data_IF_710880236228
#
_entry.id   IF_710880236228
#
_cell.length_a   1.000
_cell.length_b   1.000
_cell.length_c   1.000
_cell.angle_alpha   90.00
_cell.angle_beta   90.00
_cell.angle_gamma   90.00
#
_symmetry.space_group_name_H-M   'P 1'
#
loop_
_entity.id
_entity.type
_entity.pdbx_description
1 polymer ?
#
# COMPACT_ATOMS: atom_id res chain seq x y z
N UNK A 1 6.62 30.35 4.68
CA UNK A 1 5.57 29.69 3.79
C UNK A 1 5.56 28.56 3.83
N UNK A 2 5.82 27.39 4.69
CA UNK A 2 6.17 26.27 3.76
C UNK A 2 4.55 25.53 3.73
N UNK A 3 4.40 25.56 2.05
CA UNK A 3 3.48 24.45 1.27
C UNK A 3 3.65 23.31 1.99
N UNK A 4 2.39 22.76 2.97
CA UNK A 4 2.41 21.68 2.95
C UNK A 4 1.48 20.85 2.09
N UNK A 5 2.38 20.07 1.00
CA UNK A 5 1.71 19.62 0.36
C UNK A 5 1.33 18.41 0.73
N UNK A 6 -0.30 17.82 0.67
CA UNK A 6 -0.44 16.73 1.21
C UNK A 6 -0.84 15.70 0.05
N UNK A 7 0.71 15.11 -0.48
CA UNK A 7 1.06 14.12 -1.30
C UNK A 7 -0.17 12.99 -1.23
N UNK A 8 -1.48 13.13 -2.10
CA UNK A 8 -2.24 12.15 -1.90
C UNK A 8 -1.74 10.87 -3.00
N UNK A 9 -1.46 9.97 -1.87
CA UNK A 9 -0.84 8.55 -2.38
C UNK A 9 -1.83 8.12 -3.54
N UNK A 10 -1.33 8.37 -4.59
CA UNK A 10 -2.14 7.43 -5.70
C UNK A 10 -1.82 5.82 -5.66
N UNK A 11 -2.53 4.70 -6.21
CA UNK A 11 -2.11 3.62 -6.21
C UNK A 11 -0.87 3.23 -7.55
N UNK A 12 0.25 2.37 -7.01
CA UNK A 12 1.10 2.47 -7.46
C UNK A 12 1.82 0.66 -7.83
N UNK A 13 1.62 0.96 -9.23
CA UNK A 13 2.65 -0.24 -10.10
C UNK A 13 3.98 -0.52 -9.30
N UNK A 14 4.19 -1.84 -8.66
CA UNK A 14 5.81 -2.06 -7.87
C UNK A 14 6.09 -3.30 -8.56
N UNK A 15 5.62 -4.17 -9.67
CA UNK A 15 6.18 -4.92 -10.44
C UNK A 15 6.85 -4.37 -11.49
N UNK A 16 8.55 -4.75 -11.82
CA UNK A 16 9.04 -4.09 -12.89
C UNK A 16 8.85 -5.04 -13.34
N UNK A 17 8.87 -4.69 -15.13
CA UNK A 17 8.60 -5.17 -16.69
C UNK A 17 7.79 -6.93 -16.22
N UNK A 18 6.55 -6.22 -15.69
CA UNK A 18 5.50 -6.82 -15.85
C UNK A 18 4.83 -7.10 -17.15
N UNK A 19 4.80 -7.25 -18.19
CA UNK A 19 4.54 -6.63 -19.39
C UNK A 19 5.76 -7.54 -20.36
N UNK A 20 6.74 -8.33 -19.44
CA UNK A 20 7.64 -9.03 -20.16
C UNK A 20 8.03 -8.65 -21.58
N UNK A 21 8.39 -7.07 -21.73
CA UNK A 21 8.54 -6.65 -23.08
C UNK A 21 9.93 -6.37 -23.13
N UNK A 22 10.96 -6.47 -21.88
CA UNK A 22 12.10 -6.03 -22.28
C UNK A 22 13.28 -7.76 -21.75
N UNK A 23 14.18 -8.05 -22.18
CA UNK A 23 14.58 -8.94 -22.25
C UNK A 23 16.01 -8.99 -22.05
N UNK A 24 16.96 -9.25 -21.66
CA UNK A 24 18.78 -8.97 -21.79
C UNK A 24 19.18 -10.23 -22.66
N UNK A 25 18.41 -11.23 -22.65
CA UNK A 25 18.63 -12.21 -23.97
C UNK A 25 17.00 -13.40 -23.85
N UNK A 26 17.11 -14.37 -24.95
CA UNK A 26 16.16 -15.07 -25.04
C UNK A 26 15.61 -15.48 -23.97
N UNK A 27 15.95 -15.63 -22.88
CA UNK A 27 15.75 -17.02 -21.51
C UNK A 27 15.85 -15.48 -20.66
N UNK A 28 16.07 -14.53 -20.20
CA UNK A 28 16.51 -13.77 -19.26
C UNK A 28 15.34 -12.20 -19.26
N UNK A 29 14.11 -12.70 -18.92
CA UNK A 29 13.12 -11.19 -18.94
C UNK A 29 14.12 -10.41 -17.77
N UNK A 30 14.18 -8.68 -18.38
CA UNK A 30 14.89 -8.10 -17.66
C UNK A 30 14.23 -7.61 -16.26
N UNK A 31 14.65 -7.66 -14.86
CA UNK A 31 14.22 -7.45 -13.24
C UNK A 31 13.67 -8.78 -12.83
N UNK A 32 13.67 -10.09 -13.60
CA UNK A 32 13.27 -10.80 -12.95
C UNK A 32 14.62 -11.79 -12.16
N UNK A 33 14.15 -12.31 -11.29
CA UNK A 33 15.15 -12.82 -10.06
C UNK A 33 15.53 -13.99 -10.85
N UNK A 34 14.47 -15.12 -10.86
CA UNK A 34 14.57 -16.11 -11.31
C UNK A 34 13.55 -16.39 -12.84
N UNK A 35 14.45 -17.08 -14.24
CA UNK A 35 13.36 -16.97 -14.93
C UNK A 35 13.76 -18.24 -15.42
N UNK A 36 13.55 -20.02 -14.66
CA UNK A 36 14.22 -21.38 -14.71
C UNK A 36 12.89 -21.74 -15.87
N UNK A 37 13.34 -22.42 -16.94
CA UNK A 37 12.74 -22.96 -18.41
C UNK A 37 12.38 -21.98 -19.27
N UNK A 38 12.33 -20.66 -18.69
CA UNK A 38 11.68 -19.33 -19.48
C UNK A 38 12.39 -18.72 -20.98
N UNK A 39 11.65 -18.97 -21.99
CA UNK A 39 11.91 -18.06 -23.53
C UNK A 39 11.47 -17.60 -23.97
N UNK A 40 11.31 -16.71 -24.47
CA UNK A 40 10.72 -15.35 -25.07
C UNK A 40 9.83 -15.78 -26.12
N UNK A 41 9.09 -15.49 -26.25
CA UNK A 41 7.46 -15.97 -27.29
C UNK A 41 6.75 -14.56 -27.87
N UNK A 42 6.68 -14.65 -29.07
CA UNK A 42 5.91 -13.64 -29.31
C UNK A 42 4.41 -14.30 -29.35
N UNK A 43 3.88 -14.92 -29.18
CA UNK A 43 2.49 -15.54 -28.72
C UNK A 43 1.88 -14.61 -27.09
N UNK A 44 1.32 -13.33 -27.08
CA UNK A 44 1.70 -12.21 -25.75
C UNK A 44 0.04 -12.02 -25.80
N UNK A 45 0.08 -12.24 -24.70
CA UNK A 45 -1.61 -11.39 -24.24
C UNK A 45 -1.79 -9.74 -24.47
N UNK A 46 -0.65 -8.98 -24.40
CA UNK A 46 -0.54 -7.42 -24.87
C UNK A 46 0.92 -7.38 -25.43
N UNK A 47 1.06 -6.42 -26.08
CA UNK A 47 2.58 -6.02 -26.25
C UNK A 47 2.60 -6.89 -27.45
N UNK A 48 4.25 -6.94 -27.43
CA UNK A 48 4.96 -7.93 -28.01
C UNK A 48 5.33 -9.30 -28.09
N UNK A 49 6.11 -9.15 -26.37
CA UNK A 49 6.17 -10.54 -25.76
C UNK A 49 5.40 -11.13 -24.79
N UNK A 50 6.18 -12.00 -24.43
CA UNK A 50 5.61 -13.09 -23.00
C UNK A 50 6.32 -13.76 -22.71
N UNK A 51 6.65 -14.68 -21.57
CA UNK A 51 7.45 -15.68 -21.39
C UNK A 51 6.65 -16.73 -21.39
N UNK A 52 7.41 -17.50 -22.01
CA UNK A 52 7.12 -19.18 -22.15
C UNK A 52 7.99 -19.72 -21.49
N UNK A 53 7.39 -20.68 -20.36
CA UNK A 53 7.94 -21.28 -19.53
C UNK A 53 7.60 -22.60 -19.36
N UNK A 54 8.60 -23.73 -19.95
CA UNK A 54 8.36 -25.05 -19.64
C UNK A 54 9.10 -26.07 -19.36
N UNK A 55 8.43 -26.96 -18.30
CA UNK A 55 9.09 -27.56 -17.11
C UNK A 55 8.95 -29.40 -17.84
N UNK A 56 10.41 -29.83 -18.44
CA UNK A 56 9.91 -31.00 -18.68
C UNK A 56 10.84 -32.16 -17.49
N UNK A 57 10.76 -31.61 -16.32
CA UNK A 57 10.95 -32.57 -15.09
C UNK A 57 10.67 -31.95 -13.75
N UNK A 58 10.48 -31.96 -12.77
CA UNK A 58 10.39 -31.05 -11.90
C UNK A 58 9.63 -29.88 -11.51
N UNK A 59 9.51 -29.16 -10.92
CA UNK A 59 9.26 -27.82 -10.80
C UNK A 59 10.21 -26.46 -10.92
N UNK A 60 10.10 -25.69 -11.94
CA UNK A 60 10.73 -24.57 -12.42
C UNK A 60 9.76 -23.32 -12.05
N UNK A 61 10.34 -21.80 -11.66
CA UNK A 61 9.82 -21.33 -10.76
C UNK A 61 9.78 -19.65 -11.46
N UNK A 62 9.36 -19.16 -11.91
CA UNK A 62 9.15 -17.68 -12.44
C UNK A 62 8.85 -16.36 -10.97
N UNK A 63 9.97 -15.47 -10.94
CA UNK A 63 10.22 -15.05 -9.42
C UNK A 63 10.70 -13.52 -9.69
N UNK A 64 10.27 -12.56 -8.79
CA UNK A 64 9.97 -11.01 -8.76
C UNK A 64 10.13 -11.14 -7.24
N UNK A 65 11.28 -10.28 -6.60
CA UNK A 65 11.13 -9.71 -5.08
C UNK A 65 11.11 -7.99 -5.01
N UNK A 66 9.49 -7.64 -5.02
CA UNK A 66 9.47 -6.65 -4.48
C UNK A 66 9.55 -5.84 -3.55
N UNK A 67 10.55 -5.04 -3.09
CA UNK A 67 10.72 -4.11 -2.22
C UNK A 67 9.79 -3.07 -1.62
N UNK A 68 9.52 -2.74 -0.14
CA UNK A 68 8.84 -1.62 0.05
C UNK A 68 7.63 -1.54 0.22
N UNK A 69 6.85 -3.26 0.57
CA UNK A 69 5.80 -3.33 1.15
C UNK A 69 5.32 -2.36 2.31
N UNK A 70 4.13 -2.09 2.54
CA UNK A 70 3.42 -1.13 4.04
C UNK A 70 2.54 -2.02 4.59
N UNK A 71 2.64 -2.35 5.51
CA UNK A 71 1.80 -3.13 6.43
C UNK A 71 0.47 -2.73 6.37
N UNK A 72 0.16 -3.16 6.37
CA UNK A 72 -2.19 -2.65 6.60
C UNK A 72 -2.38 -2.43 5.57
N UNK A 73 -1.42 -2.19 4.32
CA UNK A 73 -1.69 -1.52 3.10
C UNK A 73 -2.88 -2.88 2.09
N UNK A 74 -3.26 -2.31 1.17
CA UNK A 74 -4.11 -3.64 0.11
C UNK A 74 -3.28 -3.07 -0.75
N UNK A 75 -3.00 -4.74 -1.71
CA UNK A 75 -2.34 -4.87 -3.12
C UNK A 75 -3.17 -6.12 -3.77
N UNK A 76 -3.68 -5.84 -4.74
CA UNK A 76 -4.05 -6.24 -6.06
C UNK A 76 -2.52 -7.19 -6.65
N UNK A 77 -2.82 -8.51 -7.16
CA UNK A 77 -1.61 -9.34 -7.33
C UNK A 77 -2.68 -9.59 -8.89
N UNK A 78 -1.87 -9.36 -10.00
CA UNK A 78 -2.64 -10.04 -11.05
C UNK A 78 -1.87 -10.49 -12.06
N UNK A 79 -2.03 -11.23 -13.35
CA UNK A 79 -1.39 -11.67 -14.39
C UNK A 79 -1.97 -12.29 -15.39
N UNK A 80 -1.86 -12.45 -16.73
CA UNK A 80 -2.40 -13.44 -17.29
C UNK A 80 -1.24 -15.07 -17.46
N UNK A 81 -2.20 -15.88 -17.48
CA UNK A 81 -1.56 -17.08 -18.22
C UNK A 81 -2.23 -18.27 -19.20
N UNK A 82 -1.62 -18.80 -19.90
CA UNK A 82 -1.99 -19.61 -20.73
C UNK A 82 -1.73 -21.07 -20.98
N UNK A 83 -2.10 -21.77 -20.69
CA UNK A 83 -1.75 -23.33 -20.42
C UNK A 83 -2.30 -23.99 -21.57
N UNK A 84 -0.38 -24.29 -22.45
CA UNK A 84 -0.67 -24.96 -23.57
C UNK A 84 -1.77 -26.86 -23.23
N UNK A 85 -2.22 -27.04 -24.27
CA UNK A 85 -2.00 -28.54 -24.52
C UNK A 85 -1.35 -29.67 -24.03
N UNK A 86 -2.07 -30.15 -23.37
CA UNK A 86 -0.84 -31.52 -22.83
C UNK A 86 -0.50 -31.57 -21.75
N UNK A 87 -0.51 -30.62 -20.72
CA UNK A 87 -0.42 -30.19 -19.61
C UNK A 87 -0.86 -31.36 -18.24
N UNK A 88 0.28 -31.73 -17.86
CA UNK A 88 0.18 -33.00 -16.93
C UNK A 88 -0.71 -32.60 -15.52
N UNK A 89 0.33 -31.29 -15.24
CA UNK A 89 0.47 -30.83 -13.79
C UNK A 89 -0.12 -29.79 -13.30
N UNK A 90 -0.79 -29.11 -12.31
CA UNK A 90 -1.31 -27.67 -12.25
C UNK A 90 -0.29 -26.95 -12.06
N UNK A 91 -0.63 -25.83 -13.30
CA UNK A 91 0.61 -24.75 -12.93
C UNK A 91 -0.33 -23.79 -10.97
N UNK A 92 0.94 -23.31 -10.72
CA UNK A 92 0.64 -22.75 -9.32
C UNK A 92 1.36 -21.40 -9.18
N UNK A 93 0.18 -20.00 -8.76
CA UNK A 93 0.88 -19.35 -7.69
C UNK A 93 1.22 -19.81 -6.42
N UNK A 94 2.45 -19.36 -6.21
CA UNK A 94 2.80 -19.53 -4.85
C UNK A 94 4.11 -18.20 -4.09
N UNK A 95 3.24 -17.17 -3.83
CA UNK A 95 3.77 -15.82 -3.33
C UNK A 95 3.74 -15.99 -1.95
N UNK A 96 4.31 -14.83 -1.15
CA UNK A 96 4.34 -14.25 -0.07
C UNK A 96 4.64 -13.13 0.27
N UNK A 97 4.42 -12.44 1.38
CA UNK A 97 5.40 -11.84 2.07
C UNK A 97 6.14 -12.13 3.16
N UNK A 98 7.34 -11.27 3.51
CA UNK A 98 8.46 -11.46 3.69
C UNK A 98 8.64 -10.18 5.13
N UNK A 99 9.56 -10.65 5.93
CA UNK A 99 10.12 -9.57 6.71
C UNK A 99 11.40 -9.24 6.40
N UNK A 100 12.08 -8.29 7.01
CA UNK A 100 13.41 -7.90 7.00
C UNK A 100 14.26 -8.53 6.93
N UNK A 101 14.50 -9.26 7.29
CA UNK A 101 15.61 -10.53 7.06
C UNK A 101 15.10 -11.55 5.76
N UNK A 102 14.10 -11.82 5.39
CA UNK A 102 13.85 -12.30 4.27
C UNK A 102 12.87 -13.54 4.45
N UNK A 103 12.59 -14.00 5.91
CA UNK A 103 11.61 -14.52 6.52
C UNK A 103 10.31 -14.64 6.03
N UNK A 104 9.93 -15.95 5.61
CA UNK A 104 8.77 -15.92 5.53
C UNK A 104 7.86 -15.84 6.57
N UNK A 105 7.03 -14.90 6.44
CA UNK A 105 5.83 -14.39 7.50
C UNK A 105 4.51 -15.75 6.84
N UNK A 106 4.81 -16.64 7.58
CA UNK A 106 3.46 -17.59 7.80
C UNK A 106 2.64 -17.37 9.23
N UNK A 107 1.71 -17.89 8.84
CA UNK A 107 0.58 -18.59 10.26
C UNK A 107 -0.87 -18.76 9.38
N UNK A 108 -1.45 -17.78 8.03
CA UNK A 108 -2.46 -17.45 8.26
C UNK A 108 -2.42 -17.73 6.19
N UNK A 109 -3.74 -18.81 5.81
CA UNK A 109 -3.61 -18.40 4.23
C UNK A 109 -3.65 -17.11 3.81
N UNK A 110 -4.06 -16.12 4.36
CA UNK A 110 -4.43 -14.49 3.93
C UNK A 110 -2.79 -14.12 3.83
N UNK A 111 -1.62 -14.63 4.28
CA UNK A 111 -0.36 -13.87 3.99
C UNK A 111 0.08 -14.91 3.41
N UNK A 112 -0.01 -16.38 2.62
CA UNK A 112 0.61 -16.64 1.20
C UNK A 112 -0.51 -17.48 0.68
N UNK A 113 -0.56 -16.82 -0.81
CA UNK A 113 -1.08 -17.04 -2.04
C UNK A 113 -0.79 -18.49 -2.61
N UNK A 114 -1.35 -19.23 -2.48
CA UNK A 114 -1.10 -20.51 -2.90
C UNK A 114 -2.56 -21.38 -3.68
N UNK A 115 -2.18 -21.12 -5.44
CA UNK A 115 -3.60 -21.12 -5.85
C UNK A 115 -3.18 -21.96 -6.62
N UNK A 116 -3.59 -23.30 -7.20
CA UNK A 116 -3.71 -23.64 -8.55
C UNK A 116 -4.65 -22.85 -9.75
N UNK A 117 -3.68 -22.75 -10.95
CA UNK A 117 -4.65 -22.44 -11.79
C UNK A 117 -5.01 -23.29 -12.43
N UNK A 118 -6.19 -22.85 -12.91
CA UNK A 118 -7.09 -23.97 -13.58
C UNK A 118 -6.74 -23.95 -15.08
N UNK A 119 -6.74 -25.06 -15.83
CA UNK A 119 -6.37 -25.77 -17.15
C UNK A 119 -7.48 -24.37 -17.74
N UNK A 120 -6.93 -24.08 -19.11
CA UNK A 120 -7.87 -22.85 -19.39
C UNK A 120 -7.93 -23.20 -20.71
N UNK A 121 -7.55 -24.53 -21.23
CA UNK A 121 -7.91 -24.87 -23.18
C UNK A 121 -7.06 -23.59 -23.77
N UNK A 122 -5.91 -23.79 -23.75
CA UNK A 122 -4.96 -22.71 -24.35
C UNK A 122 -5.18 -21.17 -24.52
N UNK A 123 -6.20 -20.69 -23.92
CA UNK A 123 -6.54 -19.30 -23.36
C UNK A 123 -5.99 -18.63 -22.62
N UNK A 124 -6.06 -17.24 -23.10
CA UNK A 124 -5.34 -16.24 -21.92
C UNK A 124 -6.64 -16.06 -21.59
N UNK A 125 -6.08 -15.73 -19.73
CA UNK A 125 -7.21 -15.65 -18.64
C UNK A 125 -6.40 -15.35 -17.67
N UNK A 126 -7.18 -14.50 -17.07
CA UNK A 126 -6.47 -13.56 -15.74
C UNK A 126 -6.41 -14.26 -14.49
N UNK A 127 -5.52 -14.84 -13.93
CA UNK A 127 -5.74 -14.54 -12.46
C UNK A 127 -5.60 -13.12 -11.82
N UNK A 128 -6.66 -12.42 -10.86
CA UNK A 128 -6.61 -11.52 -9.88
C UNK A 128 -6.64 -12.29 -8.42
N UNK A 129 -6.28 -11.19 -7.83
CA UNK A 129 -6.25 -11.69 -6.22
C UNK A 129 -6.01 -10.17 -5.32
N UNK A 130 -6.34 -10.01 -4.33
CA UNK A 130 -6.24 -8.70 -3.48
C UNK A 130 -5.92 -9.05 -1.88
N UNK A 131 -4.94 -8.61 -1.88
CA UNK A 131 -4.37 -9.33 -0.54
C UNK A 131 -3.87 -7.97 0.36
N UNK A 132 -4.33 -8.21 1.64
CA UNK A 132 -3.44 -6.76 2.64
C UNK A 132 -1.75 -7.52 3.61
N UNK A 133 -1.36 -6.88 3.28
CA UNK A 133 0.02 -6.49 3.84
C UNK A 133 0.16 -6.99 5.72
N UNK A 134 0.38 -8.17 6.07
CA UNK A 134 0.47 -8.53 7.01
C UNK A 134 1.30 -7.47 8.45
N UNK A 135 1.84 -7.52 9.50
CA UNK A 135 2.49 -7.21 10.28
C UNK A 135 4.21 -7.76 10.51
N UNK A 136 5.20 -6.88 10.24
CA UNK A 136 6.27 -6.93 9.62
C UNK A 136 6.72 -7.55 8.72
N UNK A 137 5.22 -7.14 7.67
CA UNK A 137 6.08 -7.22 6.09
C UNK A 137 6.73 -5.71 5.52
N UNK A 138 8.09 -6.64 4.64
CA UNK A 138 8.83 -5.09 4.15
C UNK A 138 8.80 -5.25 2.59
N UNK A 139 8.30 -6.32 2.34
CA UNK A 139 8.86 -7.15 0.96
C UNK A 139 7.32 -8.24 0.61
N UNK A 140 7.47 -8.50 -0.80
CA UNK A 140 6.44 -9.62 -1.39
C UNK A 140 7.41 -10.15 -2.43
N UNK A 141 7.44 -11.18 -1.84
CA UNK A 141 8.03 -12.46 -2.92
C UNK A 141 6.83 -12.79 -3.82
N UNK A 142 7.42 -12.62 -4.87
CA UNK A 142 6.56 -13.04 -5.95
C UNK A 142 6.88 -14.56 -6.49
N UNK A 143 5.72 -15.08 -6.87
CA UNK A 143 6.79 -16.39 -7.61
C UNK A 143 5.28 -16.88 -8.20
N UNK A 144 5.50 -17.76 -9.63
CA UNK A 144 4.70 -18.48 -9.98
C UNK A 144 5.36 -19.59 -10.44
N UNK A 145 4.60 -21.06 -10.74
CA UNK A 145 5.40 -22.45 -10.88
C UNK A 145 5.23 -22.99 -11.91
N UNK A 146 5.88 -23.66 -12.76
CA UNK A 146 5.19 -24.90 -13.40
C UNK A 146 5.67 -25.96 -12.97
N UNK A 147 5.32 -26.72 -13.34
CA UNK A 147 5.47 -28.44 -13.40
C UNK A 147 6.09 -29.62 -14.24
N UNK A 148 6.62 -30.67 -14.07
CA UNK A 148 6.32 -31.70 -14.96
C UNK A 148 5.62 -31.91 -16.14
N UNK A 149 6.12 -31.64 -17.39
CA UNK A 149 5.77 -32.17 -18.60
C UNK A 149 4.08 -30.64 -19.08
N UNK A 150 4.36 -29.60 -18.23
CA UNK A 150 3.82 -28.46 -18.44
C UNK A 150 4.45 -27.33 -19.20
N UNK A 151 3.80 -26.61 -20.15
CA UNK A 151 4.34 -25.74 -20.75
C UNK A 151 3.34 -24.43 -20.47
N UNK A 152 3.50 -23.11 -20.03
CA UNK A 152 2.72 -21.92 -20.04
C UNK A 152 3.35 -20.83 -20.41
N UNK A 153 2.39 -20.12 -20.93
CA UNK A 153 2.86 -18.65 -21.35
C UNK A 153 1.80 -18.12 -19.99
N UNK A 154 3.17 -17.07 -20.01
CA UNK A 154 2.95 -15.63 -18.75
C UNK A 154 3.21 -14.35 -19.22
N UNK A 155 2.64 -13.44 -18.77
CA UNK A 155 2.12 -12.55 -19.36
C UNK A 155 1.31 -11.34 -18.35
N UNK A 156 1.80 -10.05 -18.68
CA UNK A 156 1.25 -8.90 -18.00
C UNK A 156 0.94 -8.73 -16.48
N UNK A 157 2.34 -9.20 -15.40
CA UNK A 157 1.92 -9.35 -14.14
C UNK A 157 2.02 -7.65 -13.73
N UNK A 158 1.32 -7.66 -12.65
CA UNK A 158 1.16 -6.73 -12.00
C UNK A 158 1.40 -6.60 -10.19
N UNK A 159 1.80 -5.89 -9.77
CA UNK A 159 1.73 -6.22 -7.88
C UNK A 159 1.64 -4.70 -7.84
N UNK A 160 0.06 -4.54 -8.02
CA UNK A 160 -0.34 -2.85 -7.91
C UNK A 160 -0.75 -2.60 -6.32
N UNK A 161 -0.03 -1.36 -5.79
CA UNK A 161 -0.60 -0.73 -4.38
C UNK A 161 -1.44 -0.03 -4.44
N UNK A 162 -3.02 -0.41 -3.87
CA UNK A 162 -4.10 0.00 -3.86
C UNK A 162 -4.01 1.03 -2.59
N UNK A 163 -3.03 1.82 -3.11
CA UNK A 163 -3.10 3.18 -1.99
C UNK A 163 -4.38 4.02 -1.50
N UNK A 164 -5.09 3.28 -1.16
CA UNK A 164 -6.03 4.54 -0.43
C UNK A 164 -5.73 5.64 -0.42
N UNK A 165 -6.50 7.02 -0.64
CA UNK A 165 -5.93 7.81 0.70
C UNK A 165 -6.49 7.78 2.05
N UNK A 166 -5.64 6.87 2.42
CA UNK A 166 -5.61 6.97 3.96
C UNK A 166 -5.23 8.18 4.54
N UNK A 167 -6.25 8.48 5.14
CA UNK A 167 -6.69 9.77 5.94
C UNK A 167 -5.54 9.01 6.99
N UNK A 168 -4.11 8.85 6.96
CA UNK A 168 -3.80 8.14 8.45
C UNK A 168 -4.67 8.55 9.90
N UNK A 169 -4.69 7.51 9.99
CA UNK A 169 -6.08 8.60 11.81
C UNK A 169 -5.05 8.87 12.87
N UNK A 170 -4.50 10.44 12.13
CA UNK A 170 -4.33 11.57 12.51
C UNK A 170 -5.08 12.24 13.44
N UNK A 171 -5.74 11.11 13.96
CA UNK A 171 -7.01 11.85 14.99
C UNK A 171 -6.19 12.23 16.49
N UNK A 172 -6.13 13.01 16.97
CA UNK A 172 -5.99 12.86 18.39
C UNK A 172 -7.13 12.18 19.15
N UNK A 173 -6.41 11.31 19.69
CA UNK A 173 -8.07 10.02 20.11
C UNK A 173 -8.12 10.99 21.65
N UNK A 174 -9.39 10.80 21.92
CA UNK A 174 -10.02 11.74 22.69
C UNK A 174 -10.31 13.21 22.69
N UNK A 175 -10.02 13.85 21.47
CA UNK A 175 -9.55 15.43 21.15
C UNK A 175 -11.47 15.57 21.34
N UNK A 176 -11.21 17.01 22.53
CA UNK A 176 -12.47 17.59 22.13
C UNK A 176 -11.76 19.26 23.11
N UNK A 177 -12.05 20.03 22.27
CA UNK A 177 -12.14 21.80 22.36
C UNK A 177 -13.65 22.42 22.46
N UNK A 178 -14.05 22.96 24.12
CA UNK A 178 -15.26 23.58 24.19
C UNK A 178 -14.74 24.28 25.19
N UNK A 179 -15.96 24.93 25.65
CA UNK A 179 -17.14 25.56 24.71
C UNK A 179 -16.94 26.12 23.47
N UNK A 180 -17.91 25.49 22.48
CA UNK A 180 -17.42 26.07 20.73
C UNK A 180 -19.55 26.82 20.57
N UNK A 181 -19.83 27.25 20.48
CA UNK A 181 -18.70 28.73 20.90
C UNK A 181 -18.23 28.83 21.78
N UNK A 182 -16.96 29.79 22.04
CA UNK A 182 -16.46 30.11 23.39
C UNK A 182 -17.27 31.88 23.81
N UNK A 183 -17.61 32.15 24.86
CA UNK A 183 -18.77 33.33 25.07
C UNK A 183 -17.85 34.10 26.34
N UNK A 184 -16.68 33.14 26.88
CA UNK A 184 -16.46 33.38 28.49
C UNK A 184 -14.86 33.74 28.12
N UNK A 185 -14.57 33.39 26.87
CA UNK A 185 -12.72 34.04 26.66
C UNK A 185 -12.07 32.99 27.06
N UNK A 186 -12.29 31.61 27.18
CA UNK A 186 -11.93 30.57 27.92
C UNK A 186 -12.19 29.35 26.39
N UNK A 187 -11.30 28.84 26.40
CA UNK A 187 -11.41 27.35 25.57
C UNK A 187 -10.88 26.39 26.29
N UNK A 188 -11.27 25.77 26.40
CA UNK A 188 -11.16 23.67 26.91
C UNK A 188 -10.32 23.15 25.84
N UNK A 189 -9.30 22.64 26.30
CA UNK A 189 -8.71 21.46 25.67
C UNK A 189 -8.53 20.00 25.94
N UNK A 190 -9.00 19.27 25.06
CA UNK A 190 -8.41 17.85 25.81
C UNK A 190 -8.58 16.96 25.37
N UNK A 191 -7.52 15.90 25.87
CA UNK A 191 -7.19 14.68 24.43
C UNK A 191 -7.21 13.16 25.70
N UNK A 192 -6.74 12.36 25.20
CA UNK A 192 -6.24 10.90 25.82
C UNK A 192 -5.26 10.92 26.24
N UNK A 193 -4.17 11.92 25.83
CA UNK A 193 -2.79 11.55 25.98
C UNK A 193 -2.81 12.42 27.07
N UNK A 194 -0.90 12.50 27.43
CA UNK A 194 -0.16 13.20 28.44
C UNK A 194 1.00 13.86 27.29
N UNK A 195 1.12 13.57 26.21
CA UNK A 195 2.16 13.92 25.17
C UNK A 195 1.91 15.65 25.32
N UNK A 196 2.90 16.27 25.35
CA UNK A 196 3.07 18.04 24.40
C UNK A 196 1.99 17.95 23.16
N UNK A 197 1.04 19.49 23.84
CA UNK A 197 0.16 19.37 22.39
C UNK A 197 0.15 21.28 22.01
N UNK A 198 0.37 21.23 21.12
CA UNK A 198 1.03 22.56 20.51
C UNK A 198 -0.26 23.50 19.88
N UNK A 199 -1.09 24.21 20.03
CA UNK A 199 -1.87 24.88 19.87
C UNK A 199 -2.19 25.87 19.08
N UNK A 200 -2.72 25.79 17.66
CA UNK A 200 -2.75 26.98 17.25
C UNK A 200 -3.94 27.49 16.35
N UNK A 201 -4.24 29.05 16.53
CA UNK A 201 -5.68 29.56 16.01
C UNK A 201 -5.24 30.18 14.90
N UNK A 202 -6.09 29.89 13.95
CA UNK A 202 -5.87 30.69 12.51
C UNK A 202 -7.28 31.59 12.26
N UNK A 203 -7.08 32.60 11.84
CA UNK A 203 -8.26 33.48 10.95
C UNK A 203 -8.59 32.77 9.82
N UNK A 204 -9.76 33.69 9.08
CA UNK A 204 -9.88 33.09 7.55
C UNK A 204 -9.10 33.23 6.62
N UNK A 205 -8.36 34.24 7.02
CA UNK A 205 -6.80 34.42 5.93
C UNK A 205 -5.38 33.53 5.86
N UNK A 206 -5.97 32.83 7.08
CA UNK A 206 -4.83 32.11 7.13
C UNK A 206 -3.32 32.85 8.14
N UNK A 207 -3.72 33.62 8.66
CA UNK A 207 -3.09 34.83 9.92
C UNK A 207 -3.14 33.64 11.26
N UNK A 208 -1.81 33.19 11.95
CA UNK A 208 -1.84 32.86 13.39
C UNK A 208 -2.25 34.33 14.18
N UNK A 209 -3.45 33.98 15.10
CA UNK A 209 -3.59 35.02 15.82
C UNK A 209 -3.34 34.86 17.34
N UNK A 210 -3.22 33.29 18.00
CA UNK A 210 -2.81 32.98 18.52
C UNK A 210 -2.15 31.52 18.97
N UNK A 211 -1.23 31.29 19.59
CA UNK A 211 -0.31 29.98 19.83
C UNK A 211 -0.26 29.98 21.27
N UNK A 212 -0.42 28.30 21.99
CA UNK A 212 0.30 28.21 22.55
C UNK A 212 0.64 26.46 22.93
N UNK A 213 1.33 25.86 24.18
CA UNK A 213 0.97 25.01 24.28
C UNK A 213 1.12 24.26 26.16
N UNK A 214 0.54 22.64 26.07
CA UNK A 214 0.81 22.59 27.63
C UNK A 214 0.92 20.59 27.41
N UNK A 215 1.09 20.38 28.50
CA UNK A 215 1.39 18.66 28.59
C UNK A 215 0.46 18.25 29.65
N UNK A 216 -0.44 17.13 29.18
CA UNK A 216 -1.87 16.49 30.33
C UNK A 216 -2.80 16.36 29.30
N UNK A 217 -3.33 16.04 30.14
CA UNK A 217 -5.04 15.40 29.12
C UNK A 217 -5.18 16.87 28.58
N UNK A 218 -5.52 17.68 29.62
CA UNK A 218 -6.46 18.79 29.52
C UNK A 218 -6.02 20.03 30.04
N UNK A 219 -6.34 21.20 29.31
CA UNK A 219 -5.94 22.62 29.72
C UNK A 219 -6.67 23.91 29.18
N UNK A 220 -6.80 24.90 30.16
CA UNK A 220 -7.58 25.59 29.49
C UNK A 220 -6.96 26.75 28.51
N UNK A 221 -7.31 27.22 27.52
CA UNK A 221 -6.51 28.42 26.65
C UNK A 221 -7.17 29.95 26.83
N UNK A 222 -6.69 30.59 27.17
CA UNK A 222 -7.54 32.00 27.26
C UNK A 222 -7.40 32.51 25.57
N UNK A 223 -8.59 32.30 25.17
CA UNK A 223 -8.96 33.18 24.04
C UNK A 223 -9.45 34.18 24.06
N UNK A 224 -9.60 35.24 25.71
CA UNK A 224 -10.21 36.71 25.34
C UNK A 224 -9.64 37.94 24.56
N UNK A 225 -8.26 37.64 24.21
CA UNK A 225 -8.15 38.79 23.35
C UNK A 225 -7.93 38.59 22.08
N UNK A 226 -8.50 37.39 21.38
CA UNK A 226 -9.17 37.49 20.23
C UNK A 226 -10.27 37.92 19.92
N UNK A 227 -10.92 39.02 18.55
CA UNK A 227 -11.85 39.54 18.74
C UNK A 227 -13.20 38.28 18.35
N UNK A 228 -14.59 38.76 18.22
CA UNK A 228 -15.37 38.10 18.26
C UNK A 228 -15.41 37.67 16.41
N UNK A 229 -15.62 36.21 16.21
CA UNK A 229 -15.91 35.68 14.95
C UNK A 229 -15.45 34.32 14.67
N UNK A 230 -15.26 33.65 13.57
CA UNK A 230 -14.72 32.79 13.20
C UNK A 230 -13.03 32.36 12.84
N UNK A 231 -12.72 31.42 13.69
CA UNK A 231 -11.82 30.64 13.45
C UNK A 231 -11.18 29.54 13.13
N UNK A 232 -10.23 28.77 13.03
CA UNK A 232 -9.72 27.42 12.35
C UNK A 232 -8.34 26.98 13.45
N UNK A 233 -9.16 26.21 14.60
CA UNK A 233 -8.17 25.89 15.74
C UNK A 233 -7.61 24.64 15.45
N UNK A 234 -6.02 24.68 15.31
CA UNK A 234 -5.59 23.67 14.94
C UNK A 234 -4.64 23.05 16.22
N UNK A 235 -4.48 21.40 16.36
CA UNK A 235 -4.24 20.87 17.93
C UNK A 235 -2.97 20.08 17.17
N UNK A 236 -1.92 19.75 17.58
CA UNK A 236 -0.37 18.53 17.21
C UNK A 236 -0.46 18.16 18.65
N UNK A 237 -0.47 16.75 18.82
CA UNK A 237 -0.22 15.79 19.41
C UNK A 237 0.82 14.67 19.25
N UNK A 238 2.39 14.08 19.44
CA UNK A 238 2.29 13.41 19.24
C UNK A 238 2.62 12.92 17.68
N UNK A 239 2.92 13.74 16.80
CA UNK A 239 2.56 13.48 15.53
C UNK A 239 0.98 13.88 14.80
N UNK A 240 0.48 13.54 15.61
CA UNK A 240 -1.13 13.68 14.64
C UNK A 240 -1.65 15.24 15.26
N UNK A 241 -2.18 15.37 14.31
CA UNK A 241 -3.10 16.58 14.18
C UNK A 241 -4.54 16.60 14.30
N UNK A 242 -5.23 17.42 14.79
CA UNK A 242 -6.64 17.65 15.08
C UNK A 242 -7.20 19.48 14.30
N UNK A 243 -8.63 19.67 13.60
CA UNK A 243 -8.72 21.07 13.24
C UNK A 243 -9.83 21.24 13.65
N UNK A 244 -10.65 22.10 13.95
CA UNK A 244 -11.56 22.16 14.04
C UNK A 244 -12.23 24.15 14.05
N UNK A 245 -13.35 24.41 13.46
CA UNK A 245 -13.95 25.34 13.55
C UNK A 245 -14.05 25.82 14.77
N UNK A 246 -13.46 26.93 15.22
CA UNK A 246 -13.64 27.55 16.56
C UNK A 246 -14.35 29.12 16.31
N UNK A 247 -15.53 29.18 17.06
CA UNK A 247 -16.36 30.28 16.91
C UNK A 247 -16.12 31.25 18.65
N UNK A 248 -15.89 32.23 18.47
CA UNK A 248 -15.42 33.18 19.77
C UNK A 248 -17.05 33.97 19.30
N UNK A 249 -17.53 34.74 20.97
CA UNK A 249 -18.79 35.59 20.70
C UNK A 249 -18.19 36.49 21.90
#
# INVERSE_FOLDING_TARGET
MTLCLTIASFGQEMMLNGGLENWTSDTEPTNWLKAEGVTKSTDANTGSFSANQTSITGRINLTQNIPNTVIGESYTISFWYKIAPGAEKPVKMWSNFRDDTGGFIGGTTADVIRTNLAVNGNAWTKYEETVIAPDTSVKFWFEVRTFDNTTVYWDDFSFFHNATASLKNNAIVGFAAYPNPVSNGILTISSAGNSLKNITIFNLLGKQVLSSSFSGVRSNVDVSSISAGIYILKVTEAGKTATKKLVIR
#
